data_IF_259384348813
#
_entry.id   IF_259384348813
#
_cell.length_a   1.000
_cell.length_b   1.000
_cell.length_c   1.000
_cell.angle_alpha   90.00
_cell.angle_beta   90.00
_cell.angle_gamma   90.00
#
_symmetry.space_group_name_H-M   'P 1'
#
loop_
_entity.id
_entity.type
_entity.pdbx_description
1 polymer ?
#
# COMPACT_ATOMS: atom_id res chain seq x y z
N UNK A 1 23.94 1.41 3.87
CA UNK A 1 23.39 0.12 4.07
C UNK A 1 22.07 -0.07 3.77
N UNK A 2 21.60 -0.95 3.56
CA UNK A 2 20.08 -1.58 2.95
C UNK A 2 18.83 -0.85 3.06
N UNK A 3 18.26 -0.43 2.46
CA UNK A 3 16.69 0.07 2.73
C UNK A 3 16.17 -1.60 3.06
N UNK A 4 15.33 -1.18 4.29
CA UNK A 4 14.21 -2.30 4.15
C UNK A 4 12.95 -1.48 4.05
N UNK A 5 11.86 -2.56 3.14
CA UNK A 5 10.80 -2.82 2.78
C UNK A 5 9.44 -3.45 3.52
N UNK A 6 8.35 -2.49 3.95
CA UNK A 6 7.57 -3.79 4.57
C UNK A 6 6.45 -3.21 4.00
N UNK A 7 5.24 -3.97 3.52
CA UNK A 7 4.38 -4.10 2.46
C UNK A 7 3.35 -4.08 3.39
N UNK A 8 1.99 -3.52 3.24
CA UNK A 8 1.00 -3.57 3.47
C UNK A 8 -0.27 -3.50 2.60
N UNK A 9 -1.26 -4.52 2.65
CA UNK A 9 -2.41 -4.85 2.02
C UNK A 9 -3.85 -3.08 2.54
N UNK A 10 -3.69 -2.70 1.94
CA UNK A 10 -4.70 -1.55 2.05
C UNK A 10 -6.09 -1.83 1.93
N UNK A 11 -6.51 -1.95 3.19
CA UNK A 11 -8.16 -2.67 3.26
C UNK A 11 -9.42 -1.59 3.70
N UNK A 12 -10.63 -1.80 3.37
CA UNK A 12 -11.48 -0.80 3.72
C UNK A 12 -12.84 -1.52 4.04
N UNK A 13 -13.94 -1.15 4.18
CA UNK A 13 -15.20 -1.84 4.42
C UNK A 13 -15.88 -2.32 2.79
N UNK A 14 -15.31 -1.59 1.57
CA UNK A 14 -15.56 -2.53 0.59
C UNK A 14 -14.72 -3.35 -0.10
N UNK A 15 -13.45 -3.55 0.30
CA UNK A 15 -12.35 -3.76 0.09
C UNK A 15 -11.98 -5.42 0.98
N UNK A 16 -11.45 -6.38 0.70
CA UNK A 16 -10.96 -7.38 1.52
C UNK A 16 -9.33 -7.69 0.91
N UNK A 17 -8.76 -8.53 1.53
CA UNK A 17 -7.24 -9.36 1.82
C UNK A 17 -7.46 -9.64 0.37
N UNK A 18 -7.52 -10.03 -0.03
CA UNK A 18 -7.47 -10.60 -1.80
C UNK A 18 -7.79 -9.59 -3.13
N UNK A 19 -8.80 -8.65 -2.06
CA UNK A 19 -8.91 -7.41 -3.08
C UNK A 19 -8.73 -6.25 -2.79
N UNK A 20 -7.67 -5.51 -2.57
CA UNK A 20 -7.49 -4.41 -1.22
C UNK A 20 -7.36 -3.13 -2.17
N UNK A 21 -7.97 -2.18 -1.72
CA UNK A 21 -7.79 -0.95 -2.21
C UNK A 21 -6.88 -0.46 -2.75
N UNK A 22 -5.59 -0.92 -2.25
CA UNK A 22 -4.34 -0.32 -2.63
C UNK A 22 -2.95 -1.16 -1.65
N UNK A 23 -1.68 -0.85 -2.12
CA UNK A 23 -0.48 -0.95 -1.47
C UNK A 23 0.02 -0.31 -0.75
N UNK A 24 0.43 -0.10 0.48
CA UNK A 24 1.32 0.99 1.22
C UNK A 24 2.41 0.39 1.28
N UNK A 25 3.55 0.97 0.90
CA UNK A 25 5.13 0.40 1.63
C UNK A 25 5.50 1.26 2.23
N UNK A 26 6.70 0.30 3.40
CA UNK A 26 6.95 1.82 4.35
C UNK A 26 8.51 0.91 3.69
N UNK A 27 9.18 2.32 3.47
CA UNK A 27 10.87 2.17 3.61
C UNK A 27 11.65 2.80 4.56
N UNK A 28 12.32 1.88 5.09
CA UNK A 28 13.31 2.13 6.34
C UNK A 28 14.85 2.10 5.36
N UNK A 29 15.60 3.47 6.26
CA UNK A 29 16.66 3.66 5.75
C UNK A 29 17.05 4.27 6.97
N UNK A 30 18.57 4.73 6.89
CA UNK A 30 19.20 5.27 8.04
C UNK A 30 18.89 6.54 8.61
N UNK A 31 18.44 7.42 7.98
CA UNK A 31 17.75 8.29 7.97
C UNK A 31 16.53 8.77 8.34
N UNK A 32 16.18 7.51 8.84
CA UNK A 32 13.94 7.47 9.21
C UNK A 32 13.32 6.64 7.98
N UNK A 33 12.07 7.13 7.95
CA UNK A 33 11.59 6.09 7.44
C UNK A 33 10.46 7.22 6.36
N UNK A 34 9.92 6.47 5.06
CA UNK A 34 9.00 6.62 4.30
C UNK A 34 7.96 6.05 3.92
N UNK A 35 6.77 6.30 3.81
CA UNK A 35 5.76 5.50 3.31
C UNK A 35 4.97 6.07 1.85
N UNK A 36 4.73 5.03 1.68
CA UNK A 36 3.95 5.46 -0.16
C UNK A 36 3.23 4.44 -0.21
N UNK A 37 2.03 5.11 -1.53
CA UNK A 37 0.96 3.89 -1.60
C UNK A 37 0.51 4.17 -3.00
N UNK A 38 0.31 3.18 -3.52
CA UNK A 38 -0.18 2.43 -4.40
C UNK A 38 -1.74 2.40 -4.83
N UNK A 39 -2.20 3.19 -5.58
CA UNK A 39 -3.55 3.04 -5.67
C UNK A 39 -4.12 2.91 -6.76
N UNK A 40 -5.00 3.97 -7.39
CA UNK A 40 -6.16 4.18 -8.92
C UNK A 40 -5.51 5.31 -9.37
N UNK A 41 -4.35 5.86 -9.22
CA UNK A 41 -3.80 6.75 -9.82
C UNK A 41 -2.11 6.29 -10.08
N UNK A 42 -1.83 4.76 -10.15
CA UNK A 42 -1.37 3.97 -10.82
C UNK A 42 0.46 4.31 -10.56
N UNK A 43 0.48 5.43 -9.53
CA UNK A 43 1.85 5.56 -9.24
C UNK A 43 2.31 5.45 -7.55
N UNK A 44 3.43 4.93 -7.23
CA UNK A 44 3.58 5.37 -5.72
C UNK A 44 3.87 6.92 -5.22
N UNK A 45 3.20 7.03 -4.20
CA UNK A 45 3.16 8.48 -4.13
C UNK A 45 3.02 8.40 -2.61
N UNK A 46 3.66 9.64 -2.17
CA UNK A 46 4.03 9.97 -0.01
C UNK A 46 2.80 9.79 0.13
N UNK A 47 2.59 9.45 1.47
CA UNK A 47 0.70 9.39 1.93
C UNK A 47 1.16 9.23 3.41
N UNK A 48 1.04 9.80 4.52
CA UNK A 48 0.57 9.50 5.73
C UNK A 48 -1.04 8.72 6.34
N UNK A 49 -0.84 7.69 5.46
CA UNK A 49 -1.82 6.94 6.18
C UNK A 49 -1.83 6.43 6.87
N UNK A 50 -0.87 5.37 7.13
CA UNK A 50 0.18 4.43 7.85
C UNK A 50 0.16 5.49 9.31
N UNK A 51 0.99 6.54 9.15
CA UNK A 51 0.81 7.60 9.96
C UNK A 51 -0.52 7.76 10.99
N UNK A 52 -1.20 8.02 10.18
CA UNK A 52 -2.71 8.71 10.60
C UNK A 52 -3.43 7.25 11.21
N UNK A 53 -3.57 6.28 10.61
CA UNK A 53 -3.87 4.97 10.91
C UNK A 53 -3.17 4.67 12.32
N UNK A 54 -2.10 5.21 12.99
CA UNK A 54 -1.39 4.51 13.86
C UNK A 54 -1.95 5.13 15.45
N UNK A 55 -2.32 6.53 14.78
CA UNK A 55 -2.87 7.73 15.61
C UNK A 55 -4.14 7.68 16.01
N UNK A 56 -4.82 6.77 15.15
CA UNK A 56 -6.65 6.58 15.06
C UNK A 56 -7.52 7.30 14.14
N UNK A 57 -6.67 7.71 13.54
CA UNK A 57 -7.79 9.06 12.93
C UNK A 57 -8.61 8.12 11.17
N UNK A 58 -7.92 6.73 11.35
CA UNK A 58 -8.25 6.00 9.85
C UNK A 58 -9.41 4.63 10.26
N UNK A 59 -10.03 4.52 9.35
CA UNK A 59 -11.14 3.32 9.70
C UNK A 59 -10.11 2.02 8.81
N UNK A 60 -9.30 2.31 7.56
CA UNK A 60 -9.17 1.50 7.36
C UNK A 60 -7.93 0.50 7.85
N UNK A 61 -7.84 -0.82 7.24
CA UNK A 61 -6.95 -1.87 7.66
C UNK A 61 -5.40 -1.94 6.82
N UNK A 62 -4.46 -2.37 7.73
CA UNK A 62 -3.40 -2.44 6.93
C UNK A 62 -2.73 -3.98 7.52
N UNK A 63 -2.56 -4.58 6.28
CA UNK A 63 -2.67 -6.25 7.01
C UNK A 63 -1.35 -5.99 6.40
N UNK A 64 -0.09 -6.79 7.26
CA UNK A 64 1.63 -7.33 6.52
C UNK A 64 1.40 -8.22 5.15
N UNK A 65 1.70 -7.69 4.51
CA UNK A 65 2.11 -8.73 2.99
C UNK A 65 3.30 -8.85 2.51
N UNK A 66 3.77 -9.73 1.39
CA UNK A 66 5.07 -9.86 1.39
C UNK A 66 5.37 -9.03 0.09
N UNK A 67 6.62 -8.84 -0.08
CA UNK A 67 6.97 -8.06 -1.48
C UNK A 67 6.25 -8.68 -2.69
N UNK A 68 6.49 -9.83 -2.74
CA UNK A 68 5.27 -10.72 -3.98
C UNK A 68 4.41 -10.41 -4.10
N UNK A 69 3.59 -10.43 -2.69
CA UNK A 69 2.22 -10.30 -2.61
C UNK A 69 1.19 -9.12 -3.09
N UNK A 70 2.04 -8.03 -2.40
CA UNK A 70 2.32 -6.58 -2.96
C UNK A 70 2.57 -6.30 -4.77
N UNK A 71 3.27 -6.97 -5.37
CA UNK A 71 3.65 -6.84 -6.59
C UNK A 71 2.90 -7.12 -7.52
N UNK A 72 2.07 -8.65 -7.21
CA UNK A 72 0.62 -9.09 -7.62
C UNK A 72 -0.34 -8.33 -7.32
N UNK A 73 -0.49 -7.49 -6.19
CA UNK A 73 -1.50 -6.49 -5.92
C UNK A 73 -1.87 -5.26 -6.92
N UNK A 74 -0.27 -4.48 -7.14
CA UNK A 74 0.31 -3.73 -8.26
C UNK A 74 -0.19 -3.60 -8.76
N UNK A 75 0.11 -5.44 -9.81
CA UNK A 75 -0.06 -5.65 -11.51
C UNK A 75 -1.60 -5.84 -11.79
N UNK A 76 -2.44 -6.12 -10.45
CA UNK A 76 -3.71 -6.30 -10.67
C UNK A 76 -4.57 -4.98 -10.78
N UNK A 77 -4.51 -4.03 -10.00
CA UNK A 77 -4.68 -2.84 -10.06
C UNK A 77 -4.55 -2.00 -11.74
N UNK A 78 -3.28 -2.07 -11.87
CA UNK A 78 -2.76 -2.00 -13.54
C UNK A 78 -3.63 -2.26 -14.37
N UNK A 79 -3.84 -3.60 -14.48
CA UNK A 79 -4.15 -3.99 -15.48
C UNK A 79 -6.07 -4.07 -15.28
N UNK A 80 -6.45 -3.65 -14.07
CA UNK A 80 -8.01 -3.65 -13.84
C UNK A 80 -8.29 -1.70 -14.46
N UNK A 81 -7.01 -0.88 -14.71
CA UNK A 81 -7.37 0.64 -15.12
C UNK A 81 -7.29 -0.09 -16.50
N UNK A 82 -6.48 -0.72 -16.71
CA UNK A 82 -6.36 -0.48 -18.63
C UNK A 82 -7.74 -1.30 -19.09
N UNK A 83 -8.23 -2.27 -18.33
CA UNK A 83 -9.06 -3.14 -19.25
C UNK A 83 -10.59 -2.13 -18.86
N UNK A 84 -10.63 -0.97 -18.03
CA UNK A 84 -11.71 -0.08 -17.72
C UNK A 84 -11.65 1.18 -18.68
N UNK A 85 -10.68 1.47 -19.47
CA UNK A 85 -11.25 1.96 -20.99
C UNK A 85 -11.72 1.51 -22.09
#
# INVERSE_FOLDING_TARGET
MAEKNTYYAIVDDNSSRERPTGVLRRIKHDRGERDETFGNDLTWARSPLLYEHEHGDLENKFIPITEEEANRIVERIRGLAAQGE
#
